data_IF_062038625164
#
_entry.id   IF_062038625164
#
_cell.length_a   1.000
_cell.length_b   1.000
_cell.length_c   1.000
_cell.angle_alpha   90.00
_cell.angle_beta   90.00
_cell.angle_gamma   90.00
#
_symmetry.space_group_name_H-M   'P 1'
#
loop_
_entity.id
_entity.type
_entity.pdbx_description
1 polymer ?
#
# COMPACT_ATOMS: atom_id res chain seq x y z
N UNK A 1 -21.21 -8.35 25.22
CA UNK A 1 -21.34 -8.15 23.15
C UNK A 1 -19.93 -7.59 23.07
N UNK A 2 -19.25 -8.47 22.24
CA UNK A 2 -18.08 -7.37 21.67
C UNK A 2 -18.39 -7.36 20.50
N UNK A 3 -18.25 -5.89 19.76
CA UNK A 3 -18.47 -5.48 18.98
C UNK A 3 -17.53 -5.84 17.59
N UNK A 4 -17.74 -5.88 16.37
CA UNK A 4 -16.57 -6.64 15.43
C UNK A 4 -15.04 -5.81 15.62
N UNK A 5 -14.18 -7.01 15.85
CA UNK A 5 -12.62 -7.10 15.88
C UNK A 5 -12.32 -5.96 15.21
N UNK A 6 -12.49 -5.62 14.23
CA UNK A 6 -12.22 -4.78 13.11
C UNK A 6 -13.34 -3.89 12.03
N UNK A 7 -13.02 -3.10 12.30
CA UNK A 7 -13.94 -2.21 11.63
C UNK A 7 -12.52 -1.74 10.14
N UNK A 8 -13.25 -2.05 9.12
CA UNK A 8 -12.72 -1.63 8.02
C UNK A 8 -12.19 -0.03 8.31
N UNK A 9 -10.91 0.47 7.62
CA UNK A 9 -10.45 1.36 7.49
C UNK A 9 -11.24 2.44 6.46
N UNK A 10 -12.34 3.41 6.64
CA UNK A 10 -13.04 3.88 5.41
C UNK A 10 -12.79 4.69 5.51
N UNK A 11 -13.51 6.05 4.32
CA UNK A 11 -13.08 6.97 4.21
C UNK A 11 -13.87 8.08 4.96
N UNK A 12 -13.09 9.11 5.58
CA UNK A 12 -13.46 9.59 6.73
C UNK A 12 -12.88 9.21 7.90
N UNK A 13 -12.20 7.88 8.13
CA UNK A 13 -11.52 7.83 9.29
C UNK A 13 -10.32 8.19 9.34
N UNK A 14 -9.92 8.32 10.66
CA UNK A 14 -8.12 8.68 11.25
C UNK A 14 -7.81 7.49 10.56
N UNK A 15 -6.36 7.39 9.50
CA UNK A 15 -5.50 6.14 9.30
C UNK A 15 -4.74 5.71 10.34
N UNK A 16 -4.93 4.58 10.54
CA UNK A 16 -4.07 4.03 11.91
C UNK A 16 -2.69 4.13 11.56
N UNK A 17 -2.25 4.87 12.54
CA UNK A 17 -0.62 4.90 12.59
C UNK A 17 -0.03 3.36 12.64
N UNK A 18 1.49 3.66 11.85
CA UNK A 18 2.64 2.63 11.86
C UNK A 18 3.69 2.69 11.41
N UNK A 19 4.25 1.98 12.15
CA UNK A 19 6.06 1.74 12.01
C UNK A 19 6.24 0.54 10.73
N UNK A 20 7.05 0.47 9.76
CA UNK A 20 7.35 -0.96 9.14
C UNK A 20 9.18 -0.49 8.66
N UNK A 21 9.75 -1.12 8.36
CA UNK A 21 11.10 -1.75 7.30
C UNK A 21 11.17 -1.10 6.11
N UNK A 22 11.55 -0.50 5.74
CA UNK A 22 11.84 -0.27 4.26
C UNK A 22 13.30 -1.16 3.60
N UNK A 23 13.25 -0.93 2.63
CA UNK A 23 14.25 -1.61 2.10
C UNK A 23 15.41 -1.74 2.27
N UNK A 24 16.04 -0.75 2.89
CA UNK A 24 17.36 -0.33 3.79
C UNK A 24 17.25 -0.77 5.05
N UNK A 25 16.02 -0.99 5.40
CA UNK A 25 15.89 -1.72 6.97
C UNK A 25 15.40 -0.43 8.34
N UNK A 26 15.62 0.77 7.15
CA UNK A 26 14.90 2.03 7.86
C UNK A 26 13.71 1.89 8.55
N UNK A 27 13.00 2.50 9.79
CA UNK A 27 11.79 2.38 10.41
C UNK A 27 11.64 3.69 9.65
N UNK A 28 10.24 3.43 8.68
CA UNK A 28 9.05 4.14 8.40
C UNK A 28 8.21 4.29 9.09
N UNK A 29 7.57 5.58 9.63
CA UNK A 29 6.32 5.88 9.89
C UNK A 29 5.16 6.73 9.46
N UNK A 30 4.55 6.35 9.44
CA UNK A 30 3.14 7.35 8.54
C UNK A 30 2.78 8.19 9.34
N UNK A 31 2.77 8.70 10.29
CA UNK A 31 2.52 9.83 10.86
C UNK A 31 3.69 11.18 10.29
N UNK A 32 4.79 10.57 10.34
CA UNK A 32 5.67 11.80 9.91
C UNK A 32 5.62 11.93 8.63
N UNK A 33 4.60 11.90 8.03
CA UNK A 33 4.09 12.20 6.54
C UNK A 33 3.05 12.98 6.53
N UNK A 34 2.99 13.44 7.58
CA UNK A 34 1.74 14.65 7.77
C UNK A 34 1.85 16.18 7.43
N UNK A 35 1.52 16.53 6.46
CA UNK A 35 1.48 17.82 5.80
C UNK A 35 1.73 17.21 4.12
N UNK A 36 1.77 15.71 3.87
CA UNK A 36 1.40 15.23 2.24
C UNK A 36 0.65 14.44 1.97
N UNK A 37 0.17 14.29 1.00
CA UNK A 37 -1.13 13.13 0.92
C UNK A 37 -0.09 11.84 0.80
N UNK A 38 -0.50 11.05 1.49
CA UNK A 38 0.27 9.60 1.36
C UNK A 38 -0.91 8.82 0.23
N UNK A 39 -0.54 8.41 -0.59
CA UNK A 39 -1.01 6.96 -1.43
C UNK A 39 -0.39 5.71 -0.91
N UNK A 40 -1.18 4.71 0.01
CA UNK A 40 -0.50 3.37 0.40
C UNK A 40 -0.93 2.47 -0.60
N UNK A 41 -0.18 1.47 -1.23
CA UNK A 41 -0.79 0.86 -2.70
C UNK A 41 0.01 -0.71 -1.19
N UNK A 42 -0.85 -1.18 -1.20
CA UNK A 42 -1.14 -2.97 -0.75
C UNK A 42 -1.27 -3.42 -1.88
N UNK A 43 0.20 -4.77 -1.92
CA UNK A 43 0.16 -5.06 -2.92
C UNK A 43 0.36 -7.34 -2.53
N UNK A 44 -0.27 -7.72 -2.82
CA UNK A 44 0.27 -9.07 -2.30
C UNK A 44 1.58 -9.76 -2.52
N UNK A 45 2.87 -9.30 -3.15
CA UNK A 45 4.25 -9.64 -3.38
C UNK A 45 5.14 -9.60 -4.33
N UNK A 46 6.42 -8.93 -4.03
CA UNK A 46 7.01 -9.26 -4.95
C UNK A 46 6.81 -9.89 -6.32
N UNK A 47 7.72 -9.91 -7.52
CA UNK A 47 7.89 -10.77 -8.19
C UNK A 47 6.28 -11.73 -8.71
N UNK A 48 5.41 -11.19 -8.81
CA UNK A 48 4.15 -12.12 -8.90
C UNK A 48 3.16 -11.66 -10.00
N UNK A 49 3.67 -11.19 -11.18
CA UNK A 49 3.38 -10.88 -12.21
C UNK A 49 2.53 -9.53 -12.25
N UNK A 50 1.38 -9.73 -11.88
CA UNK A 50 0.17 -8.25 -11.30
C UNK A 50 0.84 -7.23 -10.88
N UNK A 51 1.14 -7.83 -10.11
CA UNK A 51 2.19 -6.62 -8.57
C UNK A 51 3.28 -6.18 -9.83
N UNK A 52 4.17 -6.41 -10.14
CA UNK A 52 4.91 -5.73 -10.95
C UNK A 52 3.91 -4.94 -12.03
N UNK A 53 2.96 -5.07 -12.14
CA UNK A 53 2.70 -4.37 -13.66
C UNK A 53 2.00 -2.83 -12.50
N UNK A 54 1.57 -3.04 -11.53
CA UNK A 54 0.85 -1.98 -10.31
C UNK A 54 2.03 -1.36 -9.84
N UNK A 55 2.91 -1.91 -9.46
CA UNK A 55 4.56 -0.99 -9.44
C UNK A 55 4.83 -0.38 -10.63
N UNK A 56 5.44 -0.96 -11.18
CA UNK A 56 5.35 -0.15 -12.61
C UNK A 56 4.72 1.17 -13.37
N UNK A 57 3.71 0.80 -12.67
CA UNK A 57 2.55 1.86 -13.32
C UNK A 57 2.04 3.10 -12.05
N UNK A 58 2.75 2.64 -10.86
CA UNK A 58 2.66 3.75 -9.86
C UNK A 58 4.04 4.51 -10.30
N UNK A 59 4.89 4.10 -10.61
CA UNK A 59 6.18 4.41 -11.12
C UNK A 59 6.13 5.94 -12.70
N UNK A 60 5.16 5.21 -13.19
CA UNK A 60 5.18 5.96 -14.35
C UNK A 60 3.78 7.17 -14.10
N UNK A 61 3.35 6.92 -13.08
CA UNK A 61 2.83 8.13 -12.46
C UNK A 61 3.57 9.16 -11.50
N UNK A 62 4.14 8.63 -11.30
CA UNK A 62 5.33 9.12 -9.71
C UNK A 62 5.80 10.73 -9.99
N UNK A 63 5.41 11.23 -10.94
CA UNK A 63 6.14 12.51 -10.82
C UNK A 63 4.42 13.33 -10.63
N UNK A 64 3.27 12.66 -11.72
CA UNK A 64 2.02 13.37 -11.68
C UNK A 64 1.67 13.67 -9.96
N UNK A 65 2.34 12.46 -9.08
CA UNK A 65 1.61 12.08 -8.01
C UNK A 65 2.50 13.33 -7.07
N UNK A 66 4.01 13.31 -7.54
CA UNK A 66 4.70 13.89 -6.73
C UNK A 66 4.70 15.46 -6.74
N UNK A 67 4.01 15.86 -8.03
CA UNK A 67 3.53 17.35 -8.22
C UNK A 67 2.27 17.82 -7.56
N UNK A 68 1.77 16.74 -7.12
CA UNK A 68 0.39 17.00 -6.75
C UNK A 68 0.21 16.81 -5.18
N UNK A 69 1.88 16.95 -4.42
CA UNK A 69 2.41 16.62 -3.15
C UNK A 69 1.68 15.97 -2.73
N UNK A 70 1.62 14.33 -3.26
CA UNK A 70 1.94 13.03 -3.05
C UNK A 70 2.40 12.32 -2.67
N UNK A 71 3.04 11.47 -1.82
CA UNK A 71 3.69 10.65 -1.94
C UNK A 71 3.40 8.66 -1.97
N UNK A 72 4.33 7.99 -2.68
CA UNK A 72 3.55 6.41 -2.75
C UNK A 72 4.32 6.00 -1.93
N UNK A 73 3.42 4.69 -0.98
CA UNK A 73 4.00 4.10 -0.23
C UNK A 73 3.54 2.74 -0.71
N UNK A 74 4.31 1.61 -1.24
CA UNK A 74 4.07 0.26 -1.66
C UNK A 74 4.63 -0.80 -0.01
N UNK A 75 3.27 -1.49 0.51
CA UNK A 75 3.09 -2.48 0.99
C UNK A 75 2.37 -3.60 0.75
N UNK A 76 3.73 -4.63 1.02
CA UNK A 76 3.83 -6.23 1.14
C UNK A 76 3.87 -6.94 2.39
N UNK A 77 4.16 -8.04 2.43
CA UNK A 77 4.36 -8.75 3.49
C UNK A 77 5.86 -9.77 3.24
N UNK A 78 6.42 -8.95 2.18
CA UNK A 78 7.79 -9.21 1.79
C UNK A 78 9.02 -8.88 2.52
N UNK A 79 10.16 -9.65 2.92
CA UNK A 79 10.70 -8.94 3.36
C UNK A 79 11.73 -7.89 2.71
N UNK A 80 11.99 -7.48 3.62
CA UNK A 80 13.28 -5.87 3.12
C UNK A 80 14.05 -6.40 1.80
N UNK A 81 14.66 -7.48 1.54
CA UNK A 81 15.48 -7.88 0.75
C UNK A 81 15.16 -8.38 -0.52
N UNK A 82 13.51 -8.84 -0.38
CA UNK A 82 12.77 -9.24 -1.52
C UNK A 82 12.14 -7.84 -2.08
N UNK A 83 11.79 -7.08 -1.58
CA UNK A 83 11.10 -5.37 -1.86
C UNK A 83 12.46 -5.03 -2.71
N UNK A 84 13.68 -5.20 -1.76
CA UNK A 84 14.81 -4.41 -2.92
C UNK A 84 15.20 -4.77 -4.29
N UNK A 85 15.52 -6.02 -4.22
CA UNK A 85 15.79 -5.98 -5.60
C UNK A 85 14.46 -5.84 -6.73
N UNK A 86 13.21 -6.23 -6.18
CA UNK A 86 11.72 -5.75 -6.79
C UNK A 86 12.07 -3.87 -6.85
N UNK A 87 12.23 -3.64 -6.23
CA UNK A 87 12.76 -2.01 -6.41
C UNK A 87 14.04 -1.52 -7.34
N UNK A 88 14.42 -2.45 -7.19
CA UNK A 88 16.04 -2.05 -8.21
C UNK A 88 15.99 -2.74 -9.62
N UNK A 89 14.66 -3.67 -9.61
CA UNK A 89 14.49 -4.37 -10.87
C UNK A 89 14.22 -3.86 -12.02
N UNK A 90 12.78 -3.37 -11.37
CA UNK A 90 11.53 -2.15 -12.05
C UNK A 90 12.59 -0.80 -11.94
N UNK A 91 13.50 -0.45 -11.22
CA UNK A 91 13.61 0.95 -10.82
C UNK A 91 12.81 1.63 -10.48
N UNK A 92 12.27 1.12 -8.95
CA UNK A 92 11.04 1.63 -8.36
C UNK A 92 11.84 2.96 -7.57
N UNK A 93 11.05 4.47 -7.06
CA UNK A 93 11.96 5.62 -6.64
C UNK A 93 10.89 5.77 -5.45
N UNK A 94 9.75 4.88 -5.36
CA UNK A 94 9.18 5.17 -4.07
C UNK A 94 9.21 3.70 -3.02
N UNK A 95 8.92 4.37 -1.79
CA UNK A 95 9.05 3.54 -0.69
C UNK A 95 8.60 2.35 -0.69
N UNK A 96 9.11 1.04 -0.45
CA UNK A 96 8.32 -0.41 -0.26
C UNK A 96 8.78 -0.65 0.92
N UNK A 97 8.02 -0.82 1.73
CA UNK A 97 7.55 -1.30 3.10
C UNK A 97 7.28 -2.96 3.68
N UNK A 98 7.97 -3.49 4.55
CA UNK A 98 7.70 -4.89 5.02
C UNK A 98 6.73 -5.34 5.73
N UNK A 99 5.64 -5.42 6.04
CA UNK A 99 4.91 -6.26 7.02
C UNK A 99 5.09 -7.46 7.18
N UNK A 100 6.32 -7.53 7.79
CA UNK A 100 6.64 -9.05 8.19
C UNK A 100 5.93 -9.59 9.03
N UNK A 101 4.94 -9.20 10.11
CA UNK A 101 4.25 -9.91 11.46
C UNK A 101 2.69 -9.75 10.63
N UNK A 102 2.66 -9.24 9.42
CA UNK A 102 1.03 -8.72 8.75
C UNK A 102 0.12 -8.21 10.13
N UNK A 103 0.78 -7.16 10.41
CA UNK A 103 -0.36 -6.77 11.40
C UNK A 103 -0.81 -5.64 10.98
N UNK A 104 0.05 -5.09 9.78
CA UNK A 104 -0.68 -3.69 9.41
C UNK A 104 -1.77 -4.19 8.17
N UNK A 105 -1.77 -5.39 7.96
CA UNK A 105 -3.08 -5.64 6.01
C UNK A 105 -3.62 -6.04 7.28
N UNK A 106 -4.07 -6.66 8.44
CA UNK A 106 -5.13 -7.03 9.38
C UNK A 106 -5.40 -5.29 9.53
N UNK A 107 -4.94 -4.82 10.11
CA UNK A 107 -5.09 -3.40 10.90
C UNK A 107 -6.34 -2.66 9.99
N UNK A 108 -5.72 -2.51 8.31
CA UNK A 108 -6.52 -1.64 7.48
C UNK A 108 -7.19 -2.32 6.57
N UNK A 109 -7.54 -3.56 7.29
CA UNK A 109 -8.22 -4.96 6.12
C UNK A 109 -8.10 -4.97 4.86
N UNK A 110 -6.55 -5.00 5.05
CA UNK A 110 -6.39 -5.53 3.29
C UNK A 110 -5.43 -6.79 3.65
N UNK A 111 -6.05 -8.17 4.21
CA UNK A 111 -5.15 -9.06 4.37
C UNK A 111 -5.98 -9.84 3.50
N UNK A 112 -5.15 -11.42 2.86
CA UNK A 112 -5.82 -11.94 2.10
C UNK A 112 -4.99 -13.26 2.15
N UNK A 113 -6.18 -14.30 2.16
CA UNK A 113 -5.28 -15.73 2.49
C UNK A 113 -5.72 -16.50 1.46
N UNK A 114 -4.17 -17.29 0.95
CA UNK A 114 -4.42 -18.18 0.34
C UNK A 114 -4.14 -17.61 -1.16
N UNK A 115 -3.25 -16.85 -1.14
CA UNK A 115 -2.45 -16.33 -2.82
C UNK A 115 -2.04 -17.52 -3.49
N UNK A 116 -1.83 -17.66 -4.20
CA UNK A 116 -1.77 -18.52 -5.76
C UNK A 116 -2.16 -19.93 -5.25
N UNK A 117 -3.33 -19.76 -4.80
CA UNK A 117 -3.53 -21.86 -3.87
C UNK A 117 -3.12 -21.96 -3.02
N UNK A 118 -2.07 -21.19 -2.26
CA UNK A 118 -1.10 -21.91 -1.28
C UNK A 118 -1.68 -21.49 0.48
N UNK A 119 -2.48 -22.73 0.89
CA UNK A 119 -3.68 -22.58 2.10
C UNK A 119 -2.56 -22.30 3.26
N UNK A 120 -3.01 -21.47 3.72
CA UNK A 120 -2.40 -20.65 5.16
C UNK A 120 -1.96 -19.16 4.61
N UNK A 121 -1.09 -19.05 3.28
CA UNK A 121 -0.13 -17.70 3.77
C UNK A 121 -0.95 -16.53 3.77
N UNK A 122 -0.65 -16.12 4.34
CA UNK A 122 -1.79 -14.87 4.45
C UNK A 122 -0.39 -13.44 3.69
N UNK A 123 -1.33 -13.39 2.78
CA UNK A 123 -0.35 -11.63 2.11
C UNK A 123 -1.30 -10.21 2.20
N UNK A 124 -0.51 -9.17 1.55
CA UNK A 124 -1.86 -8.06 1.17
C UNK A 124 -2.54 -8.63 0.20
N UNK A 125 -3.75 -8.04 0.18
CA UNK A 125 -4.51 -7.74 -1.06
C UNK A 125 -4.29 -6.74 -1.55
N UNK A 126 -4.90 -6.53 -2.74
CA UNK A 126 -4.32 -5.29 -3.55
C UNK A 126 -5.42 -4.33 -3.09
N UNK A 127 -4.76 -3.11 -2.52
CA UNK A 127 -5.94 -2.06 -2.05
C UNK A 127 -5.01 -0.71 -1.96
N UNK A 128 -5.55 0.14 -2.65
CA UNK A 128 -4.77 1.83 -2.85
C UNK A 128 -5.70 2.43 -1.86
N UNK A 129 -5.07 3.10 -0.75
CA UNK A 129 -5.88 4.30 0.35
C UNK A 129 -4.93 5.29 0.26
N UNK A 130 -6.06 6.32 -0.25
CA UNK A 130 -5.27 8.09 -0.12
C UNK A 130 -6.08 8.44 1.38
N UNK A 131 -4.56 8.88 1.89
CA UNK A 131 -4.81 10.03 2.81
C UNK A 131 -4.27 10.98 3.31
N UNK A 132 -4.84 11.84 3.68
CA UNK A 132 -4.63 13.68 3.47
C UNK A 132 -3.87 13.96 4.39
N UNK A 133 -3.38 15.24 4.49
CA UNK A 133 -2.11 15.62 4.76
C UNK A 133 -2.25 15.92 6.54
N UNK A 134 -3.69 15.28 6.91
CA UNK A 134 -3.64 15.40 8.31
C UNK A 134 -4.10 14.12 9.17
N UNK A 135 -3.74 13.31 7.52
CA UNK A 135 -4.00 12.02 8.33
C UNK A 135 -5.52 10.67 8.50
N UNK A 136 -6.30 11.79 7.81
CA UNK A 136 -7.49 11.02 7.61
C UNK A 136 -8.08 10.30 6.18
N UNK A 137 -8.36 8.93 5.80
CA UNK A 137 -8.56 8.76 4.64
C UNK A 137 -9.26 9.19 4.00
N UNK A 138 -9.71 9.66 2.56
CA UNK A 138 -10.11 10.20 1.70
C UNK A 138 -10.75 9.65 0.18
N UNK A 139 -9.99 8.40 0.45
CA UNK A 139 -10.20 7.40 -0.65
C UNK A 139 -9.78 6.12 -0.64
N UNK A 140 -10.67 4.73 -0.96
CA UNK A 140 -10.24 3.54 -0.59
C UNK A 140 -11.07 2.92 -1.95
N UNK A 141 -9.90 2.09 -2.28
CA UNK A 141 -10.12 1.11 -3.22
C UNK A 141 -9.60 -0.32 -3.02
N UNK A 142 -10.57 -1.69 -2.59
CA UNK A 142 -10.01 -2.86 -2.41
C UNK A 142 -10.33 -3.78 -3.56
N UNK A 143 -9.29 -4.60 -4.33
CA UNK A 143 -9.99 -5.60 -4.92
C UNK A 143 -10.79 -6.80 -4.83
N UNK A 144 -11.24 -7.39 -5.48
CA UNK A 144 -12.19 -8.90 -5.27
C UNK A 144 -11.08 -9.30 -5.28
N UNK A 145 -10.20 -9.72 -5.89
CA UNK A 145 -8.94 -10.25 -5.59
C UNK A 145 -8.00 -9.95 -5.99
N UNK A 146 -6.46 -10.48 -5.83
CA UNK A 146 -5.29 -9.94 -6.42
C UNK A 146 -5.05 -10.01 -7.79
N UNK A 147 -5.99 -10.58 -8.20
CA UNK A 147 -5.55 -10.49 -9.66
C UNK A 147 -6.29 -9.17 -10.54
N UNK A 148 -7.18 -8.23 -9.64
CA UNK A 148 -7.34 -6.89 -10.27
C UNK A 148 -6.16 -5.53 -9.79
N UNK A 149 -5.89 -4.73 -10.88
CA UNK A 149 -5.50 -3.94 -10.50
C UNK A 149 -6.38 -2.29 -10.25
N UNK A 150 -6.24 -1.28 -9.76
CA UNK A 150 -6.60 -0.29 -9.75
C UNK A 150 -6.77 0.65 -10.70
N UNK A 151 -7.44 1.63 -10.62
CA UNK A 151 -8.05 2.40 -11.88
C UNK A 151 -6.46 4.05 -11.77
N UNK A 152 -5.19 3.86 -12.06
CA UNK A 152 -4.12 4.87 -11.72
C UNK A 152 -4.47 6.12 -12.28
N UNK A 153 -5.72 6.58 -13.57
CA UNK A 153 -5.79 7.85 -13.47
C UNK A 153 -6.99 8.40 -12.65
N UNK A 154 -7.35 7.37 -12.16
CA UNK A 154 -8.51 7.91 -11.05
C UNK A 154 -7.85 8.30 -10.03
N UNK A 155 -6.60 7.23 -9.09
CA UNK A 155 -5.67 7.78 -8.38
C UNK A 155 -4.97 9.30 -8.75
N UNK A 156 -4.45 9.32 -9.66
CA UNK A 156 -4.20 10.64 -10.16
C UNK A 156 -5.10 11.67 -10.16
N UNK A 157 -6.20 11.72 -10.89
CA UNK A 157 -7.00 12.76 -10.46
C UNK A 157 -7.44 13.31 -9.11
N UNK A 158 -7.24 11.99 -8.55
CA UNK A 158 -8.24 12.13 -6.82
C UNK A 158 -7.10 13.32 -6.20
N UNK A 159 -5.96 12.68 -6.54
CA UNK A 159 -4.94 13.82 -5.78
C UNK A 159 -4.73 15.03 -6.22
N UNK A 160 -5.02 15.27 -7.50
CA UNK A 160 -4.93 16.71 -8.02
C UNK A 160 -6.24 17.56 -7.57
N UNK A 161 -7.32 16.95 -6.97
CA UNK A 161 -8.24 17.27 -6.98
C UNK A 161 -8.44 18.44 -5.83
#
# INVERSE_FOLDING_TARGET
>A
MQPPATSMVEVGDKAPDFTLKNTTKEAITLSDHHGKTVVLAFYPGAFTGVCDKEMCSFQENLANLTDCNATVIGISVDSPWANAEFARRYNLDFELLSDLDREVVELYDAKFVGLGGLDGYVSANRAVIIIDSQGTVQYRWTAENPGIEPDYDEIVSFCAA
#
